data_IF_203461819414
#
_entry.id   IF_203461819414
#
_cell.length_a   1.000
_cell.length_b   1.000
_cell.length_c   1.000
_cell.angle_alpha   90.00
_cell.angle_beta   90.00
_cell.angle_gamma   90.00
#
_symmetry.space_group_name_H-M   'P 1'
#
loop_
_entity.id
_entity.type
_entity.pdbx_description
1 polymer ?
#
# COMPACT_ATOMS: atom_id res chain seq x y z
N UNK A 1 1.02 3.19 12.34
CA UNK A 1 2.60 3.18 11.67
C UNK A 1 2.01 4.39 10.83
N UNK A 2 2.82 5.31 10.50
CA UNK A 2 2.72 6.31 9.74
C UNK A 2 2.68 6.11 8.01
N UNK A 3 2.10 6.96 7.18
CA UNK A 3 1.71 6.54 5.93
C UNK A 3 3.15 6.43 5.44
N UNK A 4 3.93 7.92 5.53
CA UNK A 4 5.22 7.17 4.76
C UNK A 4 5.89 5.88 5.28
N UNK A 5 5.94 5.67 6.68
CA UNK A 5 6.68 4.13 7.26
C UNK A 5 5.74 2.97 6.52
N UNK A 6 4.39 2.94 6.36
CA UNK A 6 3.93 1.97 5.61
C UNK A 6 4.32 1.51 4.29
N UNK A 7 4.56 3.31 3.10
CA UNK A 7 4.95 2.91 2.08
C UNK A 7 5.86 2.44 1.78
N UNK A 8 7.25 2.94 2.64
CA UNK A 8 8.68 2.56 2.55
C UNK A 8 8.82 0.90 2.97
N UNK A 9 7.99 0.23 4.03
CA UNK A 9 7.28 -0.75 4.27
C UNK A 9 7.15 -1.84 2.76
N UNK A 10 6.06 -1.51 2.04
CA UNK A 10 5.31 -2.05 1.18
C UNK A 10 6.76 -1.88 0.30
N UNK A 11 7.59 -0.84 -0.02
CA UNK A 11 8.18 -0.55 -1.25
C UNK A 11 9.12 -1.95 -1.22
N UNK A 12 9.89 -1.91 0.45
CA UNK A 12 10.83 -2.96 0.84
C UNK A 12 10.40 -4.43 0.92
N UNK A 13 9.03 -4.83 0.84
CA UNK A 13 8.51 -5.78 0.62
C UNK A 13 8.61 -6.42 -0.74
N UNK A 14 8.15 -5.19 -1.77
CA UNK A 14 7.77 -6.13 -2.74
C UNK A 14 9.29 -5.62 -3.59
N UNK A 15 10.48 -5.74 -2.83
CA UNK A 15 11.85 -5.58 -3.70
C UNK A 15 12.45 -4.46 -3.91
N UNK A 16 11.38 -3.15 -3.90
CA UNK A 16 12.59 -1.90 -4.02
C UNK A 16 13.40 -1.29 -3.35
N UNK A 17 13.80 -0.34 -4.18
CA UNK A 17 15.34 0.56 -3.27
C UNK A 17 14.30 1.31 -2.84
N UNK A 18 13.35 2.25 -3.32
CA UNK A 18 12.72 3.38 -2.41
C UNK A 18 11.06 3.24 -2.72
N UNK A 19 10.49 4.17 -1.60
CA UNK A 19 8.96 4.26 -2.46
C UNK A 19 8.80 4.91 -3.54
N UNK A 20 9.68 5.88 -4.07
CA UNK A 20 9.27 6.47 -5.40
C UNK A 20 9.09 5.64 -6.15
N UNK A 21 10.17 4.24 -6.51
CA UNK A 21 10.66 3.71 -7.26
C UNK A 21 9.44 2.52 -7.03
N UNK A 22 8.43 2.17 -6.22
CA UNK A 22 7.64 1.17 -6.17
C UNK A 22 5.91 2.41 -6.86
N UNK A 23 6.01 3.50 -6.50
CA UNK A 23 5.14 4.66 -7.02
C UNK A 23 5.01 4.65 -8.72
N UNK A 24 6.76 4.73 -8.74
CA UNK A 24 6.09 4.93 -10.77
C UNK A 24 6.08 3.99 -11.55
N UNK A 25 6.30 2.49 -10.78
CA UNK A 25 5.84 1.12 -11.35
C UNK A 25 4.51 1.05 -11.16
N UNK A 26 3.86 1.32 -10.27
CA UNK A 26 2.30 1.11 -9.98
C UNK A 26 1.84 1.92 -11.36
N UNK A 27 2.16 3.03 -11.63
CA UNK A 27 1.94 4.04 -12.08
C UNK A 27 1.95 3.82 -13.56
N UNK A 28 3.14 3.41 -14.07
CA UNK A 28 2.95 2.20 -15.41
C UNK A 28 1.92 1.49 -15.54
N UNK A 29 1.75 0.25 -14.62
CA UNK A 29 0.92 -0.77 -14.65
C UNK A 29 -0.38 -0.37 -13.71
N UNK A 30 -1.01 -0.03 -13.61
CA UNK A 30 -2.36 0.38 -12.77
C UNK A 30 -3.37 -0.79 -13.14
N UNK A 31 -2.92 -2.28 -12.31
CA UNK A 31 -3.85 -2.96 -12.34
C UNK A 31 -5.06 -2.44 -10.92
N UNK A 32 -6.08 -2.32 -11.54
CA UNK A 32 -7.45 -2.43 -10.29
C UNK A 32 -6.97 -2.99 -8.61
N UNK A 33 -6.30 -4.05 -8.38
CA UNK A 33 -5.95 -4.65 -7.87
C UNK A 33 -4.26 -4.26 -7.48
N UNK A 34 -4.03 -3.38 -6.26
CA UNK A 34 -2.74 -2.81 -6.13
C UNK A 34 -1.95 -3.38 -5.00
N UNK A 35 -1.04 -2.64 -5.09
CA UNK A 35 -0.21 -3.08 -3.87
C UNK A 35 -1.01 -1.85 -2.72
N UNK A 36 -1.27 -2.82 -1.08
CA UNK A 36 -1.56 -2.35 -0.40
C UNK A 36 -0.75 -2.34 1.05
N UNK A 37 -0.83 -2.13 2.35
CA UNK A 37 -0.27 -1.80 3.45
C UNK A 37 -1.06 -1.88 4.47
N UNK A 38 -1.62 -2.62 5.56
CA UNK A 38 -2.45 -3.08 6.86
C UNK A 38 -1.49 -1.25 7.74
N UNK A 39 -1.91 -0.62 8.01
CA UNK A 39 -1.51 0.37 9.09
C UNK A 39 -1.48 0.38 10.31
N UNK A 40 -2.11 -1.02 10.77
CA UNK A 40 -1.69 -1.48 12.08
C UNK A 40 -0.69 -2.26 12.01
N UNK A 41 -0.88 -3.53 11.30
CA UNK A 41 0.38 -4.35 11.77
C UNK A 41 1.29 -4.44 10.22
N UNK A 42 0.92 -3.77 9.65
CA UNK A 42 2.12 -3.32 8.35
C UNK A 42 2.16 -4.99 6.93
N UNK A 43 1.46 -5.60 7.50
CA UNK A 43 1.09 -6.44 6.31
C UNK A 43 0.90 -6.46 4.74
N UNK A 44 0.88 -6.88 4.08
CA UNK A 44 0.93 -6.53 2.61
C UNK A 44 0.24 -7.23 1.96
N UNK A 45 -0.91 -6.66 1.63
CA UNK A 45 -1.79 -7.16 0.30
C UNK A 45 -2.48 -6.80 -0.82
N UNK A 46 -3.11 -7.41 -1.66
CA UNK A 46 -4.07 -6.56 -2.74
C UNK A 46 -5.06 -5.98 -2.23
N UNK A 47 -5.11 -4.24 -2.45
CA UNK A 47 -6.43 -3.55 -2.24
C UNK A 47 -6.78 -3.09 -3.67
N UNK A 48 -8.36 -2.49 -3.79
CA UNK A 48 -8.86 -1.48 -4.97
C UNK A 48 -8.40 -0.15 -4.83
N UNK A 49 -7.87 0.11 -5.80
CA UNK A 49 -6.95 1.51 -5.87
C UNK A 49 -7.89 2.63 -5.24
N UNK A 50 -9.06 2.42 -5.22
CA UNK A 50 -10.07 3.39 -4.57
C UNK A 50 -10.60 3.47 -3.07
N UNK A 51 -10.17 2.22 -2.87
CA UNK A 51 -10.34 1.58 -1.52
C UNK A 51 -9.65 2.38 -0.42
N UNK A 52 -10.22 3.17 0.57
CA UNK A 52 -9.55 3.90 1.73
C UNK A 52 -9.62 2.90 2.90
N UNK A 53 -10.29 1.70 3.20
CA UNK A 53 -10.15 1.01 4.16
C UNK A 53 -9.68 -0.70 3.46
N UNK A 54 -9.05 -1.02 3.09
CA UNK A 54 -9.16 -2.68 2.26
C UNK A 54 -8.80 -3.98 3.80
N UNK A 55 -9.53 -4.93 3.58
CA UNK A 55 -9.80 -5.50 4.83
C UNK A 55 -8.11 -6.23 5.27
N UNK A 56 -7.84 -6.50 6.62
CA UNK A 56 -6.69 -6.86 7.35
C UNK A 56 -7.07 -8.10 7.80
N UNK A 57 -6.52 -9.52 6.88
CA UNK A 57 -7.05 -10.70 7.75
C UNK A 57 -6.34 -11.30 8.72
N UNK A 58 -5.04 -10.46 8.96
CA UNK A 58 -4.14 -10.45 10.74
C UNK A 58 -4.79 -9.72 11.19
N UNK A 59 -5.51 -8.51 11.72
CA UNK A 59 -5.91 -7.58 12.28
C UNK A 59 -7.27 -7.84 12.51
N UNK A 60 -8.01 -8.37 11.65
CA UNK A 60 -9.56 -8.29 11.55
C UNK A 60 -9.92 -7.19 11.47
N UNK A 61 -9.84 -6.46 10.77
CA UNK A 61 -10.21 -4.79 10.63
C UNK A 61 -9.69 -4.23 9.11
N UNK A 62 -10.57 -2.82 8.86
CA UNK A 62 -10.35 -2.54 7.53
C UNK A 62 -9.27 -1.23 7.65
N UNK A 63 -8.00 -1.89 8.11
CA UNK A 63 -6.56 -1.21 7.57
C UNK A 63 -5.68 -1.33 6.65
N UNK A 64 -6.14 -2.08 5.83
CA UNK A 64 -5.50 -1.54 4.90
C UNK A 64 -5.34 -0.85 3.72
N UNK A 65 -4.26 0.33 3.27
CA UNK A 65 -4.79 1.78 2.63
C UNK A 65 -3.44 1.47 1.33
N UNK A 66 -3.95 1.60 -0.25
CA UNK A 66 -3.26 1.72 -1.09
C UNK A 66 -2.16 2.33 -0.93
N UNK A 67 -0.98 2.19 -1.94
CA UNK A 67 0.14 2.74 -2.10
C UNK A 67 -0.51 4.34 -2.66
N UNK A 68 -1.15 4.34 -3.51
CA UNK A 68 -1.10 5.83 -3.78
C UNK A 68 -2.20 6.92 -2.96
N UNK A 69 -3.20 5.95 -1.77
CA UNK A 69 -3.73 6.75 -1.12
C UNK A 69 -2.55 7.71 0.25
N UNK A 70 -1.50 6.65 0.92
CA UNK A 70 -0.47 6.89 1.42
C UNK A 70 0.10 7.58 1.07
N UNK A 71 0.88 8.17 -0.46
CA UNK A 71 1.34 8.97 -1.22
C UNK A 71 0.62 10.11 -1.15
N UNK A 72 -0.94 9.78 -1.02
CA UNK A 72 -1.13 11.33 -1.19
C UNK A 72 -1.75 12.34 -2.50
N UNK A 73 -1.62 11.08 -3.54
CA UNK A 73 -2.01 11.36 -5.13
C UNK A 73 -3.42 11.04 -5.40
N UNK A 74 -4.34 10.08 -4.97
CA UNK A 74 -5.78 9.54 -4.99
C UNK A 74 -6.12 9.92 -3.35
#
# INVERSE_FOLDING_TARGET
MTKIQALQSLANAEGYNSAIDLLEDLMADVDLLSNGVCLNCGTHGKVELDSDCGWCYECHENKVTHAFILAGII
#
